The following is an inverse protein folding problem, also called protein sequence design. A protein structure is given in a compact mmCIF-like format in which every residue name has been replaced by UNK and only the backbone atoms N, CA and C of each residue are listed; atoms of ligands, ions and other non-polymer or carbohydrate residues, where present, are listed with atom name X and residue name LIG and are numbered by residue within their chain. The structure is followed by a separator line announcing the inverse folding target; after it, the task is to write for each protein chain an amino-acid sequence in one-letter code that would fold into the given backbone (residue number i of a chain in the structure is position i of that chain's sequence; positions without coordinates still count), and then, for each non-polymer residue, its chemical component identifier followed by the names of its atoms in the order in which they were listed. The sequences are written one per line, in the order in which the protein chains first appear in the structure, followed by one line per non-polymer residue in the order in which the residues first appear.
data_IF_380546044052
#
_entry.id   IF_380546044052
#
_cell.length_a   1.000
_cell.length_b   1.000
_cell.length_c   1.000
_cell.angle_alpha   90.00
_cell.angle_beta   90.00
_cell.angle_gamma   90.00
#
_symmetry.space_group_name_H-M   'P 1'
#
loop_
_entity.id
_entity.type
_entity.pdbx_description
1 polymer ?
#
# COMPACT_ATOMS: atom_id res chain seq x y z
N UNK A 1 28.86 8.98 3.28
CA UNK A 1 28.08 7.48 3.76
C UNK A 1 27.56 6.73 3.58
N UNK A 2 28.18 5.51 3.41
CA UNK A 2 27.48 4.42 2.04
C UNK A 2 26.22 4.09 1.90
N UNK A 3 25.20 4.58 1.09
CA UNK A 3 24.16 4.40 1.68
C UNK A 3 24.02 2.29 1.21
N UNK A 4 23.19 1.49 2.61
CA UNK A 4 23.48 -0.07 2.84
C UNK A 4 22.85 -0.32 2.01
N UNK A 5 23.11 -0.94 0.77
CA UNK A 5 22.35 -2.36 0.22
C UNK A 5 21.16 -2.54 0.08
N UNK A 6 20.60 -2.72 1.63
CA UNK A 6 19.24 -3.14 1.47
C UNK A 6 18.45 -2.08 1.32
N UNK A 7 18.62 -0.74 0.86
CA UNK A 7 18.00 0.47 0.96
C UNK A 7 17.36 0.66 -0.59
N UNK A 8 18.04 0.29 -1.73
CA UNK A 8 17.60 0.24 -2.98
C UNK A 8 17.32 -1.10 -3.64
N UNK A 9 16.85 -2.10 -2.34
CA UNK A 9 16.35 -3.38 -2.99
C UNK A 9 14.72 -3.12 -3.58
N UNK A 10 13.95 -3.89 -4.03
CA UNK A 10 12.36 -3.67 -4.37
C UNK A 10 11.96 -4.26 -3.00
N UNK A 11 11.15 -3.49 -2.77
CA UNK A 11 10.37 -3.92 -1.24
C UNK A 11 8.78 -3.84 -1.86
N UNK A 12 8.36 -5.07 -1.27
CA UNK A 12 6.90 -5.87 -1.40
C UNK A 12 6.06 -5.45 -0.66
N UNK A 13 4.94 -4.66 -0.73
CA UNK A 13 4.06 -4.77 0.37
C UNK A 13 2.71 -5.88 -0.52
N UNK A 14 2.23 -6.44 0.89
CA UNK A 14 0.89 -7.34 0.46
C UNK A 14 -0.24 -6.82 0.87
N UNK A 15 -1.14 -6.58 0.07
CA UNK A 15 -2.40 -6.23 0.66
C UNK A 15 -3.82 -7.29 0.44
N UNK A 16 -4.48 -7.81 1.95
CA UNK A 16 -5.39 -8.43 1.52
C UNK A 16 -6.21 -7.89 2.15
N UNK A 17 -7.45 -7.80 0.75
CA UNK A 17 -8.89 -6.86 1.04
C UNK A 17 -9.88 -7.69 1.41
N UNK A 18 -10.86 -6.82 2.04
CA UNK A 18 -12.01 -7.26 2.71
C UNK A 18 -12.99 -7.98 1.92
N UNK A 19 -13.80 -8.98 2.62
CA UNK A 19 -14.35 -9.64 1.17
C UNK A 19 -15.48 -8.66 0.91
N UNK A 20 -15.96 -9.22 -0.66
CA UNK A 20 -17.00 -8.66 -1.39
C UNK A 20 -18.33 -9.16 -0.48
N UNK A 21 -19.63 -7.95 -0.88
CA UNK A 21 -21.17 -8.45 -0.63
C UNK A 21 -20.64 -10.06 -1.19
N UNK A 22 -20.15 -10.23 -2.71
CA UNK A 22 -21.40 -11.19 -2.92
C UNK A 22 -20.72 -12.84 -2.70
N UNK A 23 -19.38 -12.33 -2.05
CA UNK A 23 -18.27 -13.45 -1.77
C UNK A 23 -18.65 -13.72 -0.54
N UNK A 24 -19.21 -12.94 0.77
CA UNK A 24 -19.87 -12.91 2.50
C UNK A 24 -21.11 -13.88 1.64
N UNK A 25 -22.07 -12.93 0.80
CA UNK A 25 -23.82 -14.08 0.41
C UNK A 25 -23.32 -15.71 0.38
N UNK A 26 -21.90 -15.85 -0.65
CA UNK A 26 -21.54 -17.16 -0.54
C UNK A 26 -20.95 -17.50 0.43
N UNK A 27 -20.90 -17.25 1.55
CA UNK A 27 -20.37 -18.12 3.04
C UNK A 27 -18.24 -18.61 2.76
N UNK A 28 -17.99 -17.57 1.89
CA UNK A 28 -17.13 -17.97 1.34
C UNK A 28 -15.56 -18.01 2.72
N UNK A 29 -15.12 -18.65 3.22
CA UNK A 29 -13.77 -18.80 4.71
C UNK A 29 -12.44 -17.71 3.73
N UNK A 30 -11.85 -17.23 4.84
CA UNK A 30 -10.70 -17.08 4.18
C UNK A 30 -9.86 -18.07 3.96
N UNK A 31 -9.06 -18.02 3.53
CA UNK A 31 -7.66 -19.01 3.04
C UNK A 31 -6.51 -18.24 3.30
N UNK A 32 -6.40 -17.13 4.26
CA UNK A 32 -5.25 -16.22 4.27
C UNK A 32 -5.71 -15.87 5.38
N UNK A 33 -4.39 -16.36 6.49
CA UNK A 33 -3.92 -15.97 7.97
C UNK A 33 -3.16 -14.62 7.72
N UNK A 34 -3.19 -13.37 8.68
CA UNK A 34 -1.99 -12.50 8.07
C UNK A 34 -1.35 -12.30 9.85
N UNK A 35 -0.14 -12.03 9.76
CA UNK A 35 0.34 -11.91 11.02
C UNK A 35 1.56 -10.43 10.85
N UNK A 36 0.40 -9.35 11.39
CA UNK A 36 1.05 -8.35 10.82
C UNK A 36 2.61 -7.65 11.70
N UNK A 37 3.02 -7.89 12.76
CA UNK A 37 3.81 -8.23 13.88
C UNK A 37 4.96 -8.85 13.18
N UNK A 38 4.86 -9.77 12.07
CA UNK A 38 6.19 -10.34 11.47
C UNK A 38 6.26 -10.42 9.99
N UNK A 39 5.72 -9.20 9.56
CA UNK A 39 4.83 -9.08 8.27
C UNK A 39 4.72 -10.60 7.45
N UNK A 40 3.65 -11.61 7.90
CA UNK A 40 3.80 -12.87 7.45
C UNK A 40 2.32 -12.67 6.85
N UNK A 41 2.22 -13.65 5.96
CA UNK A 41 0.87 -14.18 6.16
C UNK A 41 1.06 -16.03 5.58
N UNK A 42 -0.04 -16.57 5.59
CA UNK A 42 -0.21 -17.72 5.95
C UNK A 42 -1.24 -18.24 4.83
N UNK A 43 -1.27 -18.88 3.65
CA UNK A 43 -2.26 -19.45 2.95
C UNK A 43 -2.03 -21.18 3.05
N UNK A 44 -3.83 -20.84 3.77
CA UNK A 44 -4.01 -22.29 4.39
C UNK A 44 -3.48 -22.75 5.52
N UNK A 45 -3.03 -24.06 5.46
CA UNK A 45 -2.32 -24.38 6.81
C UNK A 45 -0.86 -24.96 6.75
N UNK A 46 -0.07 -24.17 5.55
CA UNK A 46 1.05 -25.02 5.66
C UNK A 46 1.93 -23.56 4.79
N UNK A 47 1.64 -23.03 3.89
CA UNK A 47 2.36 -21.76 3.66
C UNK A 47 2.43 -20.24 3.70
N UNK A 48 3.48 -20.24 4.49
CA UNK A 48 4.08 -19.25 4.92
C UNK A 48 4.66 -18.11 4.30
N UNK A 49 4.25 -16.88 3.78
CA UNK A 49 4.97 -15.45 3.22
C UNK A 49 5.68 -14.67 4.15
N UNK A 50 6.60 -13.83 3.59
CA UNK A 50 7.17 -12.95 4.33
C UNK A 50 7.67 -11.77 3.19
N UNK A 51 7.30 -10.46 3.66
CA UNK A 51 7.00 -9.52 2.99
C UNK A 51 7.67 -8.28 3.33
N UNK A 52 8.15 -6.79 3.46
CA UNK A 52 8.19 -5.80 3.99
C UNK A 52 6.81 -5.34 4.62
N UNK A 53 6.26 -5.85 4.17
CA UNK A 53 4.94 -4.78 4.60
C UNK A 53 3.47 -5.83 4.43
N UNK A 54 2.53 -6.23 5.46
CA UNK A 54 1.57 -7.11 4.92
C UNK A 54 0.15 -6.38 6.06
N UNK A 55 -0.77 -5.93 5.13
CA UNK A 55 -1.66 -4.91 5.46
C UNK A 55 -2.99 -6.39 5.20
N UNK A 56 -3.49 -5.86 6.44
CA UNK A 56 -5.20 -6.93 6.55
C UNK A 56 -6.86 -6.32 5.77
N UNK A 57 -7.60 -6.65 5.87
CA UNK A 57 -8.38 -6.32 5.64
C UNK A 57 -9.13 -5.27 6.23
N UNK A 58 -9.10 -5.03 7.33
CA UNK A 58 -8.71 -3.08 8.23
C UNK A 58 -8.03 -2.41 8.06
N UNK A 59 -7.12 -2.67 7.56
CA UNK A 59 -5.87 -1.84 7.20
C UNK A 59 -6.36 -0.30 6.28
N UNK A 60 -6.03 0.77 6.55
CA UNK A 60 -7.08 1.90 5.68
C UNK A 60 -5.93 2.71 4.99
N UNK A 61 -6.30 3.27 3.92
CA UNK A 61 -6.11 3.66 2.80
C UNK A 61 -4.47 4.26 3.23
N UNK A 62 -4.44 5.38 4.18
CA UNK A 62 -3.61 5.97 4.82
C UNK A 62 -2.68 5.40 5.53
N UNK A 63 -3.10 4.47 6.36
CA UNK A 63 -2.14 3.41 7.32
C UNK A 63 -1.26 3.29 5.95
N UNK A 64 -1.78 2.30 5.25
CA UNK A 64 -1.10 1.42 3.98
C UNK A 64 0.00 2.75 3.24
N UNK A 65 -0.49 3.91 2.56
CA UNK A 65 0.49 4.86 2.31
C UNK A 65 1.50 5.21 3.21
N UNK A 66 1.07 5.87 4.32
CA UNK A 66 2.36 6.59 5.49
C UNK A 66 3.30 5.18 5.54
N UNK A 67 2.99 4.20 5.78
CA UNK A 67 3.90 3.16 5.91
C UNK A 67 4.52 2.78 4.67
N UNK A 68 4.25 2.61 3.92
CA UNK A 68 5.18 1.34 2.86
C UNK A 68 5.68 2.84 1.60
N UNK A 69 4.76 3.79 1.65
CA UNK A 69 4.70 4.66 0.14
C UNK A 69 5.18 6.02 0.46
N UNK A 70 5.11 6.69 1.54
CA UNK A 70 5.55 8.07 1.87
C UNK A 70 7.25 8.09 2.13
N UNK A 71 7.64 7.40 3.15
CA UNK A 71 9.00 7.58 3.37
C UNK A 71 10.02 7.16 1.64
N UNK A 72 9.09 6.61 0.83
CA UNK A 72 9.97 6.35 -0.73
C UNK A 72 9.73 7.93 -1.28
N UNK A 73 9.05 8.45 -1.07
CA UNK A 73 8.73 9.75 -1.91
C UNK A 73 10.19 11.19 -1.19
N UNK A 74 10.72 10.30 -0.21
CA UNK A 74 12.06 11.43 0.44
C UNK A 74 12.71 11.02 -1.20
N UNK A 75 13.18 9.95 -1.52
CA UNK A 75 13.88 9.63 -2.45
C UNK A 75 13.95 10.45 -3.92
N UNK A 76 12.54 10.74 -3.98
CA UNK A 76 11.80 11.67 -4.91
C UNK A 76 12.70 12.92 -5.02
N UNK A 77 12.59 13.51 -3.57
CA UNK A 77 13.60 15.01 -3.38
C UNK A 77 14.92 14.63 -3.04
N UNK A 78 15.34 13.73 -3.45
CA UNK A 78 17.10 13.16 -3.53
C UNK A 78 17.38 13.44 -4.82
N UNK A 79 16.24 13.22 -5.41
CA UNK A 79 17.02 12.86 -7.18
C UNK A 79 16.25 12.02 -7.58
N UNK A 80 16.26 11.11 -7.07
CA UNK A 80 16.06 9.17 -7.29
C UNK A 80 15.13 9.10 -8.23
N UNK A 81 14.63 8.39 -9.04
CA UNK A 81 13.35 7.67 -9.60
C UNK A 81 12.64 6.70 -8.63
N UNK A 82 11.21 6.69 -8.21
CA UNK A 82 10.29 6.11 -7.46
C UNK A 82 9.54 5.08 -8.51
N UNK A 83 9.21 4.00 -8.44
CA UNK A 83 8.04 3.68 -9.23
C UNK A 83 7.50 2.32 -8.07
N UNK A 84 6.03 2.78 -8.16
CA UNK A 84 5.02 1.98 -7.43
C UNK A 84 3.83 1.53 -8.22
N UNK A 85 3.77 0.24 -8.04
CA UNK A 85 2.86 -0.67 -9.11
C UNK A 85 1.95 -1.78 -8.15
N UNK A 86 0.54 -1.53 -8.56
CA UNK A 86 -0.42 -3.18 -7.66
C UNK A 86 -0.37 -3.71 -8.69
N UNK A 87 0.31 -4.78 -8.32
CA UNK A 87 -0.26 -6.10 -8.80
C UNK A 87 -0.95 -7.11 -8.00
N UNK A 88 -1.90 -8.19 -9.28
CA UNK A 88 -2.18 -9.30 -8.43
C UNK A 88 -3.70 -9.45 -9.52
N UNK A 89 -4.95 -10.57 -9.12
CA UNK A 89 -5.58 -11.05 -10.06
C UNK A 89 -6.69 -9.80 -9.87
N UNK A 90 -7.75 -9.26 -11.20
CA UNK A 90 -8.81 -8.93 -11.24
C UNK A 90 -9.79 -8.84 -9.85
N UNK A 91 -10.61 -7.94 -9.69
CA UNK A 91 -10.82 -8.26 -8.62
C UNK A 91 -10.22 -7.92 -7.17
N UNK A 92 -8.67 -7.83 -7.35
CA UNK A 92 -8.26 -7.92 -6.10
C UNK A 92 -7.72 -6.65 -5.36
N UNK A 93 -8.28 -5.38 -5.38
CA UNK A 93 -8.45 -4.42 -5.29
C UNK A 93 -7.18 -3.06 -5.93
N UNK A 94 -6.37 -3.30 -6.94
CA UNK A 94 -5.77 -2.79 -7.71
C UNK A 94 -5.49 -1.34 -7.69
N UNK A 95 -6.71 -1.05 -8.57
CA UNK A 95 -7.14 0.31 -8.75
C UNK A 95 -7.63 0.75 -7.32
N UNK A 96 -7.88 0.47 -6.33
CA UNK A 96 -8.77 0.74 -4.98
C UNK A 96 -7.77 1.65 -4.46
N UNK A 97 -6.19 0.41 -4.63
CA UNK A 97 -5.01 1.06 -3.91
C UNK A 97 -4.43 1.84 -4.56
N UNK A 98 -4.06 2.01 -5.74
CA UNK A 98 -3.42 3.26 -6.18
C UNK A 98 -4.37 4.59 -6.38
N UNK A 99 -5.52 4.73 -6.85
CA UNK A 99 -6.68 5.52 -7.00
C UNK A 99 -7.53 6.04 -5.69
N UNK A 100 -7.56 4.87 -5.16
CA UNK A 100 -8.92 4.87 -4.52
C UNK A 100 -10.27 4.18 -4.98
N UNK A 101 -11.36 4.15 -4.56
CA UNK A 101 -12.77 4.27 -5.06
C UNK A 101 -12.79 5.62 -6.11
N UNK A 102 -14.08 5.54 -6.85
CA UNK A 102 -14.35 6.57 -7.49
C UNK A 102 -14.18 7.96 -6.57
N UNK A 103 -13.14 8.68 -7.19
CA UNK A 103 -12.53 9.90 -6.44
C UNK A 103 -13.48 11.15 -6.90
N UNK A 104 -14.51 11.09 -7.78
CA UNK A 104 -15.63 12.16 -7.83
C UNK A 104 -16.63 11.91 -6.87
N UNK A 105 -16.66 11.02 -5.88
CA UNK A 105 -17.70 10.52 -4.83
C UNK A 105 -17.30 9.58 -3.78
N UNK A 106 -16.13 9.91 -3.65
CA UNK A 106 -15.42 9.27 -2.49
C UNK A 106 -14.87 10.13 -0.88
N UNK A 107 -14.90 10.26 0.01
CA UNK A 107 -14.32 10.96 1.08
C UNK A 107 -12.94 10.52 0.94
N UNK A 108 -12.08 11.86 1.04
CA UNK A 108 -10.40 11.72 1.40
C UNK A 108 -10.17 10.54 1.82
N UNK A 109 -10.72 10.33 3.02
CA UNK A 109 -9.76 8.78 3.93
C UNK A 109 -10.11 7.56 2.86
N UNK A 110 -10.44 7.77 1.83
CA UNK A 110 -10.32 6.73 0.45
C UNK A 110 -9.43 6.73 -0.62
N UNK A 111 -9.27 7.60 -0.58
CA UNK A 111 -7.78 8.02 -1.32
C UNK A 111 -6.73 6.93 -1.64
N UNK A 112 -6.29 6.68 -2.65
CA UNK A 112 -5.47 5.82 -2.57
C UNK A 112 -4.32 6.52 -2.85
N UNK A 113 -3.31 5.18 -3.08
CA UNK A 113 -1.60 6.09 -2.98
C UNK A 113 -1.23 7.64 -4.08
N UNK A 114 -1.79 7.67 -5.65
CA UNK A 114 -1.22 8.71 -6.31
C UNK A 114 -2.17 9.60 -5.59
N UNK A 115 -3.43 9.90 -5.43
CA UNK A 115 -3.45 11.01 -5.02
C UNK A 115 -3.16 11.61 -4.25
N UNK A 116 -2.70 10.82 -2.93
CA UNK A 116 -2.09 11.11 -1.73
C UNK A 116 -0.38 11.94 -1.86
N UNK A 117 0.29 10.55 -2.91
CA UNK A 117 1.63 11.14 -3.27
C UNK A 117 1.43 12.49 -4.06
N UNK A 118 0.50 12.87 -4.42
CA UNK A 118 0.40 14.42 -5.25
C UNK A 118 0.92 15.41 -4.20
N UNK A 119 -0.84 15.12 -3.21
CA UNK A 119 -1.04 15.74 -2.01
C UNK A 119 0.46 15.96 -1.78
N UNK A 120 1.48 15.11 -0.77
CA UNK A 120 2.52 15.34 -0.28
C UNK A 120 3.54 15.78 -1.11
N UNK A 121 4.19 15.35 -2.58
CA UNK A 121 5.03 16.07 -3.14
C UNK A 121 4.95 17.65 -3.20
N UNK A 122 3.69 18.28 -3.62
CA UNK A 122 3.43 19.51 -3.16
C UNK A 122 3.40 20.58 -2.39
N UNK A 123 2.90 19.73 -0.73
CA UNK A 123 3.03 19.97 0.28
C UNK A 123 4.21 20.27 1.30
N UNK A 124 5.44 19.11 0.38
CA UNK A 124 6.83 19.55 0.72
C UNK A 124 7.67 20.35 0.10
N UNK A 125 6.74 20.84 -1.49
CA UNK A 125 7.54 21.82 -2.01
C UNK A 125 7.35 23.24 -1.55
N UNK A 126 6.26 23.74 -1.28
CA UNK A 126 5.51 24.43 -0.46
C UNK A 126 6.11 24.85 0.80
N UNK A 127 6.42 24.13 1.67
CA UNK A 127 7.43 23.72 2.90
C UNK A 127 8.62 24.65 2.30
N UNK A 128 9.08 23.94 1.15
CA UNK A 128 10.99 24.16 0.87
C UNK A 128 10.69 25.37 -0.05
N UNK A 129 10.13 25.63 -0.26
CA UNK A 129 10.63 27.41 -1.00
C UNK A 129 10.44 28.43 -0.47
N UNK A 130 9.27 28.41 1.10
CA UNK A 130 9.38 29.26 1.51
C UNK A 130 10.27 29.88 2.39
N UNK A 131 11.23 28.86 2.26
CA UNK A 131 12.63 28.80 3.53
C UNK A 131 13.71 29.05 2.62
#
# INVERSE_FOLDING_TARGET
MLANESEFRVKVAVRVRPFLQREKNHEQKSCVTIHPQTNQIILGDRRTFKYDFVFGPKTLQEELYRTSVEPMLTNVFDGYNVTIFAYGQTGSGKTYTMTGGNILSISEKDYGIAPRAVKTIFDTIRVRILF
#
